data_IF_165105969664
#
_entry.id   IF_165105969664
#
_cell.length_a   1.000
_cell.length_b   1.000
_cell.length_c   1.000
_cell.angle_alpha   90.00
_cell.angle_beta   90.00
_cell.angle_gamma   90.00
#
_symmetry.space_group_name_H-M   'P 1'
#
loop_
_entity.id
_entity.type
_entity.pdbx_description
1 polymer ?
#
# COMPACT_ATOMS: atom_id res chain seq x y z
N UNK A 1 22.30 37.88 -6.12
CA UNK A 1 22.01 36.60 -5.26
C UNK A 1 20.43 36.19 -5.32
N UNK A 2 19.75 35.27 -5.87
CA UNK A 2 18.34 34.88 -5.58
C UNK A 2 18.95 33.66 -5.01
N UNK A 3 18.48 33.67 -3.45
CA UNK A 3 18.32 32.73 -2.33
C UNK A 3 17.31 32.30 -2.89
N UNK A 4 17.49 30.58 -3.49
CA UNK A 4 16.95 29.76 -3.95
C UNK A 4 16.16 29.45 -2.24
N UNK A 5 14.78 29.39 -2.62
CA UNK A 5 13.79 28.77 -1.50
C UNK A 5 13.83 27.19 -2.06
N UNK A 6 14.36 26.63 -0.96
CA UNK A 6 14.05 25.01 -1.14
C UNK A 6 12.55 24.66 -1.31
N UNK A 7 11.99 23.81 -2.59
CA UNK A 7 10.75 23.83 -2.43
C UNK A 7 10.09 23.36 -1.61
N UNK A 8 9.08 23.73 -0.37
CA UNK A 8 7.79 23.04 0.35
C UNK A 8 7.63 21.55 -0.19
N UNK A 9 8.55 20.48 0.86
CA UNK A 9 7.40 19.23 0.48
C UNK A 9 6.04 19.10 -0.10
N UNK A 10 5.57 19.11 -0.70
CA UNK A 10 3.35 18.64 -1.54
C UNK A 10 3.87 17.86 0.01
N UNK A 11 2.66 17.95 0.47
CA UNK A 11 1.91 16.57 1.82
C UNK A 11 1.10 15.90 0.80
N UNK A 12 1.06 14.48 1.51
CA UNK A 12 -0.44 13.76 0.83
C UNK A 12 -1.64 14.76 1.39
N UNK A 13 -2.55 15.09 0.04
CA UNK A 13 -4.03 15.31 0.38
C UNK A 13 -4.74 14.53 1.07
N UNK A 14 -3.81 14.07 2.75
CA UNK A 14 -4.89 12.95 3.29
C UNK A 14 -4.48 14.02 5.00
N UNK A 15 -4.97 14.70 5.72
CA UNK A 15 -4.62 15.10 7.01
C UNK A 15 -5.79 14.23 8.08
N UNK A 16 -5.01 13.84 9.14
CA UNK A 16 -5.22 13.09 10.02
C UNK A 16 -6.26 14.58 11.00
N UNK A 17 -7.42 14.28 11.05
CA UNK A 17 -8.51 15.17 12.14
C UNK A 17 -8.42 14.95 13.02
N UNK A 18 -7.57 14.31 14.01
CA UNK A 18 -7.47 13.78 15.41
C UNK A 18 -5.87 13.55 15.67
N UNK A 19 -5.47 14.08 17.03
CA UNK A 19 -4.36 13.66 17.18
C UNK A 19 -4.25 11.79 17.26
N UNK A 20 -3.78 11.39 16.59
CA UNK A 20 -3.61 9.62 17.00
C UNK A 20 -3.27 8.95 18.35
N UNK A 21 -3.17 9.80 19.43
CA UNK A 21 -3.25 9.33 20.25
C UNK A 21 -4.27 9.54 21.38
N UNK A 22 -5.25 10.62 20.69
CA UNK A 22 -6.74 11.12 21.49
C UNK A 22 -7.66 9.91 20.81
N UNK A 23 -7.15 9.02 19.75
CA UNK A 23 -8.71 8.36 19.12
C UNK A 23 -9.27 7.59 20.25
N UNK A 24 -10.27 7.49 20.48
CA UNK A 24 -11.16 6.58 20.82
C UNK A 24 -10.94 5.05 20.04
N UNK A 25 -11.26 4.11 20.76
CA UNK A 25 -11.35 2.76 19.86
C UNK A 25 -12.77 2.91 19.22
N UNK A 26 -12.47 2.34 18.09
CA UNK A 26 -13.40 2.92 16.88
C UNK A 26 -13.34 4.00 15.64
N UNK A 27 -12.55 4.95 16.37
CA UNK A 27 -12.25 6.18 15.47
C UNK A 27 -11.01 6.62 14.78
N UNK A 28 -11.64 6.50 13.49
CA UNK A 28 -9.95 6.95 12.97
C UNK A 28 -10.60 7.77 11.85
N UNK A 29 -10.10 9.62 11.81
CA UNK A 29 -10.74 10.55 10.69
C UNK A 29 -9.60 10.72 9.93
N UNK A 30 -9.47 10.88 8.66
CA UNK A 30 -8.82 10.85 7.67
C UNK A 30 -9.52 12.05 7.01
N UNK A 31 -9.22 13.20 7.04
CA UNK A 31 -9.81 14.32 5.84
C UNK A 31 -9.43 14.37 4.73
N UNK A 32 -9.85 13.88 3.59
CA UNK A 32 -9.60 14.39 1.80
C UNK A 32 -9.19 16.24 2.00
N UNK A 33 -7.56 16.64 1.73
CA UNK A 33 -7.41 18.16 1.84
C UNK A 33 -6.87 18.24 0.09
N UNK A 34 -6.94 19.14 -0.12
CA UNK A 34 -6.02 19.82 -1.79
C UNK A 34 -6.88 19.32 -2.84
N UNK A 35 -8.52 19.33 -2.89
CA UNK A 35 -9.08 19.52 -4.16
C UNK A 35 -8.79 20.30 -5.41
N UNK A 36 -7.37 21.01 -5.29
CA UNK A 36 -7.25 22.01 -6.42
C UNK A 36 -7.28 21.51 -7.72
N UNK A 37 -7.13 19.57 -7.72
CA UNK A 37 -6.89 18.65 -9.29
C UNK A 37 -8.15 18.48 -9.62
N UNK A 38 -9.19 18.42 -8.77
CA UNK A 38 -10.39 17.67 -8.65
C UNK A 38 -11.30 18.53 -9.98
N UNK A 39 -11.55 17.21 -10.38
CA UNK A 39 -12.41 17.08 -11.91
C UNK A 39 -13.87 17.07 -11.59
N UNK A 40 -14.98 18.41 -12.48
CA UNK A 40 -15.90 17.95 -12.19
C UNK A 40 -16.79 16.93 -13.31
N UNK A 41 -17.00 15.54 -12.42
CA UNK A 41 -17.35 14.39 -13.95
C UNK A 41 -18.10 14.40 -14.88
N UNK A 42 -19.26 15.63 -14.92
CA UNK A 42 -20.03 15.73 -16.01
C UNK A 42 -19.24 17.13 -16.69
N UNK A 43 -17.98 17.24 -16.56
CA UNK A 43 -17.18 18.19 -17.41
C UNK A 43 -16.76 17.45 -18.80
N UNK A 44 -17.76 17.59 -20.29
CA UNK A 44 -17.67 17.04 -21.27
C UNK A 44 -16.21 17.48 -22.24
N UNK A 45 -15.63 18.49 -21.71
CA UNK A 45 -14.09 19.08 -22.21
C UNK A 45 -13.07 18.21 -21.71
N UNK A 46 -12.31 17.82 -22.64
CA UNK A 46 -10.80 17.51 -22.37
C UNK A 46 -10.22 18.36 -21.94
N UNK A 47 -9.32 17.69 -20.71
CA UNK A 47 -8.53 18.44 -19.99
C UNK A 47 -6.73 18.34 -21.11
N UNK A 48 -6.72 19.82 -21.25
CA UNK A 48 -5.28 20.24 -22.13
C UNK A 48 -4.39 19.63 -20.76
N UNK A 49 -3.27 19.20 -21.61
CA UNK A 49 -2.59 18.22 -21.16
C UNK A 49 -1.68 18.73 -19.84
N UNK A 50 -1.61 20.44 -19.76
CA UNK A 50 -0.95 20.59 -18.81
C UNK A 50 -1.41 20.58 -17.37
N UNK A 51 -2.58 19.99 -17.25
CA UNK A 51 -3.25 19.43 -16.04
C UNK A 51 -2.78 18.05 -15.34
N UNK A 52 -2.69 16.92 -16.62
CA UNK A 52 -2.15 15.97 -16.11
C UNK A 52 -1.05 15.88 -15.61
N UNK A 53 0.10 17.04 -16.08
CA UNK A 53 1.36 17.07 -15.26
C UNK A 53 1.61 17.67 -13.94
N UNK A 54 0.58 18.38 -13.26
CA UNK A 54 0.61 18.53 -11.69
C UNK A 54 -0.06 17.57 -11.26
N UNK A 55 0.56 17.40 -10.20
CA UNK A 55 0.51 16.32 -9.05
C UNK A 55 1.61 15.46 -8.54
N UNK A 56 1.95 14.55 -7.82
CA UNK A 56 2.65 13.60 -7.17
C UNK A 56 2.85 12.58 -7.64
N UNK A 57 3.96 12.23 -8.88
CA UNK A 57 3.95 10.90 -10.06
C UNK A 57 3.83 9.42 -8.47
N UNK A 58 4.52 9.51 -7.54
CA UNK A 58 4.22 8.52 -6.80
C UNK A 58 3.17 7.99 -6.67
N UNK A 59 1.62 8.57 -7.22
CA UNK A 59 0.56 8.20 -6.61
C UNK A 59 -0.15 8.06 -7.79
N UNK A 60 0.37 8.66 -9.12
CA UNK A 60 -0.57 8.32 -10.99
C UNK A 60 -0.46 7.05 -10.52
N UNK A 61 -1.62 6.89 -11.26
CA UNK A 61 -1.91 5.31 -11.63
C UNK A 61 -0.93 5.13 -13.15
N UNK A 62 -1.05 4.01 -13.23
CA UNK A 62 -0.35 3.44 -14.52
C UNK A 62 -0.89 4.11 -15.95
N UNK A 63 -2.21 4.41 -15.60
CA UNK A 63 -2.62 4.92 -17.35
C UNK A 63 -2.96 6.03 -17.29
N UNK A 64 -2.53 7.07 -15.83
CA UNK A 64 -1.86 8.29 -16.00
C UNK A 64 -1.08 8.71 -16.67
N UNK A 65 0.12 7.50 -15.82
CA UNK A 65 1.41 7.85 -16.50
C UNK A 65 1.86 7.75 -18.15
N UNK A 66 1.02 6.28 -18.37
CA UNK A 66 1.24 6.05 -19.66
C UNK A 66 0.81 7.56 -20.68
N UNK A 67 -1.05 8.03 -20.16
CA UNK A 67 -0.85 9.40 -20.91
C UNK A 67 0.16 10.88 -21.30
N UNK A 68 0.60 10.82 -19.94
CA UNK A 68 1.83 11.74 -19.97
C UNK A 68 3.14 11.39 -20.78
N UNK A 69 3.23 10.28 -21.25
CA UNK A 69 3.98 10.00 -22.06
C UNK A 69 3.86 10.51 -23.97
N UNK A 70 4.34 11.10 -24.33
CA UNK A 70 3.76 11.03 -26.12
C UNK A 70 3.95 9.76 -26.39
N UNK A 71 4.39 8.89 -25.83
CA UNK A 71 4.07 7.71 -26.91
C UNK A 71 2.95 7.37 -27.31
N UNK A 72 2.07 7.74 -26.56
CA UNK A 72 0.59 7.80 -26.11
C UNK A 72 -0.85 8.39 -26.81
N UNK A 73 0.20 9.00 -27.52
CA UNK A 73 -0.75 9.98 -28.61
C UNK A 73 -1.39 9.41 -30.17
N UNK A 74 -0.65 8.08 -29.89
CA UNK A 74 -1.18 7.30 -31.28
C UNK A 74 -2.41 5.79 -30.49
N UNK A 75 -2.98 6.71 -29.36
CA UNK A 75 -3.56 5.47 -28.87
C UNK A 75 -5.19 6.09 -28.27
N UNK A 76 -5.49 6.79 -28.59
CA UNK A 76 -6.89 8.23 -28.29
C UNK A 76 -6.32 8.69 -27.32
N UNK A 77 -7.54 9.84 -27.42
CA UNK A 77 -7.71 10.91 -25.83
C UNK A 77 -7.86 10.22 -24.89
N UNK A 78 -6.93 10.52 -23.52
CA UNK A 78 -7.02 9.93 -22.63
C UNK A 78 -8.63 10.02 -21.78
N UNK A 79 -9.00 9.43 -21.20
CA UNK A 79 -10.40 9.52 -20.17
C UNK A 79 -10.06 9.31 -18.94
N UNK A 80 -10.15 10.34 -18.11
CA UNK A 80 -9.98 10.35 -16.75
C UNK A 80 -11.05 9.10 -16.47
N UNK A 81 -10.85 8.28 -15.30
CA UNK A 81 -11.88 7.78 -14.90
C UNK A 81 -11.25 7.16 -13.24
N UNK A 82 -12.50 6.87 -12.15
CA UNK A 82 -12.50 6.60 -10.96
C UNK A 82 -11.54 5.39 -10.40
N UNK A 83 -10.84 4.86 -11.25
CA UNK A 83 -9.99 3.55 -10.87
C UNK A 83 -8.90 4.19 -11.18
N UNK A 84 -8.77 5.61 -11.79
CA UNK A 84 -6.90 5.95 -11.08
C UNK A 84 -7.08 7.01 -9.91
N UNK A 85 -7.88 7.12 -9.31
CA UNK A 85 -8.27 7.48 -7.77
C UNK A 85 -8.22 6.04 -7.28
N UNK A 86 -8.67 4.92 -7.35
CA UNK A 86 -8.45 3.68 -6.67
C UNK A 86 -7.19 3.65 -6.41
N UNK A 87 -6.62 3.54 -7.85
CA UNK A 87 -5.25 2.89 -8.14
C UNK A 87 -4.23 4.04 -6.97
N UNK A 88 -4.43 5.15 -7.27
CA UNK A 88 -3.80 5.99 -6.13
C UNK A 88 -3.85 5.51 -5.22
N UNK A 89 -4.63 5.40 -4.48
CA UNK A 89 -5.11 5.40 -2.85
C UNK A 89 -4.21 3.82 -2.72
N UNK A 90 -4.34 2.98 -3.78
CA UNK A 90 -3.40 1.92 -3.91
C UNK A 90 -2.10 1.87 -3.78
N UNK A 91 -1.47 3.04 -4.07
CA UNK A 91 -0.16 3.63 -4.10
C UNK A 91 0.10 4.53 -2.81
N UNK A 92 -0.81 5.20 -2.17
CA UNK A 92 -0.65 5.46 -1.12
C UNK A 92 -0.47 4.30 0.34
N UNK A 93 -1.60 3.62 0.14
CA UNK A 93 -1.46 2.47 1.22
C UNK A 93 0.08 1.27 1.13
N UNK A 94 0.81 1.30 -0.36
CA UNK A 94 1.89 0.90 -0.87
C UNK A 94 3.10 1.45 -0.07
N UNK A 95 2.94 2.69 -0.37
CA UNK A 95 3.86 3.77 0.66
C UNK A 95 3.96 3.73 1.96
N UNK A 96 2.87 3.68 2.94
CA UNK A 96 2.60 3.66 4.10
C UNK A 96 3.51 2.51 4.64
N UNK A 97 2.74 1.20 4.10
CA UNK A 97 3.56 -0.21 4.49
C UNK A 97 4.67 -0.21 3.81
N UNK A 98 5.57 0.57 2.94
CA UNK A 98 7.46 0.06 2.68
C UNK A 98 7.82 0.88 4.25
N UNK A 99 7.03 2.01 4.44
CA UNK A 99 7.44 3.07 5.90
C UNK A 99 7.14 2.20 6.79
N UNK A 100 6.16 1.38 7.10
CA UNK A 100 6.19 0.88 8.65
C UNK A 100 7.13 -0.19 8.65
N UNK A 101 7.44 -1.19 7.49
CA UNK A 101 7.67 -2.50 7.61
C UNK A 101 9.12 -2.92 7.05
N UNK A 102 9.57 -1.55 6.23
CA UNK A 102 10.44 -1.83 5.68
C UNK A 102 11.80 -2.05 6.53
N UNK A 103 12.65 -2.91 5.92
CA UNK A 103 13.36 -3.52 7.52
C UNK A 103 14.78 -2.51 7.76
N UNK A 104 14.46 -2.07 8.66
CA UNK A 104 15.54 -1.34 9.54
C UNK A 104 16.03 -2.57 10.56
N UNK A 105 17.30 -2.36 10.17
CA UNK A 105 18.32 -3.39 10.83
C UNK A 105 18.94 -2.42 12.41
N UNK A 106 17.76 -3.10 13.06
CA UNK A 106 18.33 -2.18 14.49
C UNK A 106 19.37 -1.95 15.59
N UNK A 107 20.64 -3.12 15.08
CA UNK A 107 21.45 -3.00 16.02
C UNK A 107 23.08 -2.00 15.28
N UNK A 108 22.07 -1.03 14.65
CA UNK A 108 22.94 0.32 14.48
C UNK A 108 22.29 1.49 13.82
N UNK A 109 21.57 2.26 14.65
CA UNK A 109 20.89 3.14 14.89
C UNK A 109 20.99 4.55 13.66
N UNK A 110 22.61 4.77 13.40
CA UNK A 110 23.35 5.47 12.42
C UNK A 110 23.51 4.57 10.93
N UNK A 111 23.55 3.28 10.84
CA UNK A 111 23.52 2.28 9.99
C UNK A 111 22.36 2.61 9.38
N UNK A 112 21.01 2.44 10.43
CA UNK A 112 19.71 2.42 10.47
C UNK A 112 19.27 3.50 9.49
N UNK A 113 19.58 4.93 9.70
CA UNK A 113 19.19 6.10 9.31
C UNK A 113 19.20 6.44 7.98
N UNK A 114 20.53 6.15 7.44
CA UNK A 114 21.28 6.05 6.47
C UNK A 114 20.99 5.31 5.37
N UNK A 115 20.46 3.50 5.99
CA UNK A 115 19.74 2.50 4.98
C UNK A 115 18.37 2.91 4.89
N UNK A 116 17.75 3.88 5.70
CA UNK A 116 16.12 3.68 5.83
C UNK A 116 16.50 5.59 4.31
N UNK A 117 17.03 6.57 4.52
CA UNK A 117 17.35 7.35 3.41
C UNK A 117 17.61 6.74 2.43
N UNK A 118 18.57 5.79 2.27
CA UNK A 118 18.95 5.04 1.36
C UNK A 118 17.76 4.73 0.41
N UNK A 119 16.88 4.20 1.00
CA UNK A 119 15.83 3.30 0.32
C UNK A 119 14.32 4.25 0.20
N UNK A 120 14.47 5.14 0.90
CA UNK A 120 13.49 6.19 0.41
C UNK A 120 13.22 6.94 -0.73
N UNK A 121 14.76 7.47 -0.98
CA UNK A 121 15.78 7.47 -2.10
C UNK A 121 15.26 7.05 -3.44
N UNK A 122 15.64 5.60 -3.22
CA UNK A 122 14.93 4.54 -4.43
C UNK A 122 14.01 4.59 -4.48
N UNK A 123 13.14 4.09 -3.59
CA UNK A 123 11.17 4.45 -3.66
C UNK A 123 11.09 5.75 -4.26
N UNK A 124 11.31 6.67 -3.92
CA UNK A 124 11.22 8.11 -4.64
C UNK A 124 11.75 8.09 -6.14
N UNK A 125 12.82 7.59 -6.69
CA UNK A 125 13.69 7.41 -7.53
C UNK A 125 12.50 6.73 -8.34
N UNK A 126 11.53 5.28 -7.86
CA UNK A 126 11.03 4.31 -8.46
C UNK A 126 9.64 4.95 -9.11
N UNK A 127 9.14 5.78 -7.49
CA UNK A 127 7.38 5.95 -7.68
C UNK A 127 7.50 7.79 -8.87
N UNK A 128 8.36 8.23 -8.65
CA UNK A 128 8.85 9.72 -9.07
C UNK A 128 9.42 9.58 -10.04
N UNK A 129 10.13 8.74 -10.74
CA UNK A 129 10.46 8.67 -12.25
C UNK A 129 9.64 9.64 -13.25
N UNK A 130 10.44 9.67 -14.35
CA UNK A 130 9.92 9.91 -15.88
C UNK A 130 8.53 9.21 -16.10
N UNK A 131 7.34 9.83 -16.51
CA UNK A 131 6.36 9.02 -16.62
C UNK A 131 6.23 7.51 -17.08
N UNK A 132 7.09 7.63 -18.31
CA UNK A 132 7.05 6.13 -18.71
C UNK A 132 7.97 4.94 -18.23
N UNK A 133 8.67 5.77 -17.33
CA UNK A 133 9.42 4.56 -16.76
C UNK A 133 8.91 3.97 -15.26
N UNK A 134 8.47 5.17 -14.42
CA UNK A 134 7.12 5.31 -13.55
C UNK A 134 6.18 4.23 -14.26
N UNK A 135 5.26 4.10 -14.85
CA UNK A 135 4.29 3.57 -15.62
C UNK A 135 5.25 2.15 -15.44
N UNK A 136 6.50 1.77 -16.79
CA UNK A 136 6.92 1.10 -16.09
C UNK A 136 6.89 0.05 -15.12
N UNK A 137 7.42 0.50 -14.24
CA UNK A 137 8.09 0.06 -12.76
C UNK A 137 6.42 -0.26 -11.97
N UNK A 138 5.24 0.84 -12.21
CA UNK A 138 3.94 0.43 -11.73
C UNK A 138 3.79 -0.73 -11.89
N UNK A 139 3.69 -0.91 -13.46
CA UNK A 139 2.94 -2.15 -14.14
C UNK A 139 3.70 -3.53 -13.39
N UNK A 140 4.98 -3.10 -13.23
CA UNK A 140 5.71 -4.60 -13.20
C UNK A 140 5.30 -4.89 -11.82
N UNK A 141 5.69 -4.24 -11.06
CA UNK A 141 5.01 -4.29 -9.28
C UNK A 141 3.77 -4.94 -9.81
N UNK A 142 2.52 -4.64 -10.24
CA UNK A 142 1.11 -4.94 -10.03
C UNK A 142 1.19 -6.25 -10.98
N UNK A 143 2.03 -6.69 -12.08
CA UNK A 143 2.12 -7.88 -12.58
C UNK A 143 3.09 -9.04 -11.44
N UNK A 144 4.04 -8.70 -10.39
CA UNK A 144 4.18 -9.49 -9.74
C UNK A 144 3.08 -9.38 -8.36
N UNK A 145 2.41 -8.71 -8.15
CA UNK A 145 1.06 -8.75 -6.82
C UNK A 145 1.40 -10.19 -6.65
N UNK A 146 1.35 -11.19 -7.89
CA UNK A 146 0.63 -12.36 -7.32
C UNK A 146 1.76 -13.59 -6.71
N UNK A 147 3.16 -12.80 -6.79
CA UNK A 147 4.23 -14.02 -6.38
C UNK A 147 4.60 -13.44 -5.32
N UNK A 148 5.60 -14.17 -4.51
CA UNK A 148 6.51 -13.62 -3.07
C UNK A 148 7.27 -12.57 -3.41
N UNK A 149 7.41 -11.36 -4.23
CA UNK A 149 8.23 -10.37 -4.75
C UNK A 149 7.65 -9.59 -3.79
N UNK A 150 5.89 -9.41 -3.54
CA UNK A 150 5.70 -8.64 -2.53
C UNK A 150 6.56 -8.66 -0.81
N UNK A 151 6.47 -9.95 -0.36
CA UNK A 151 7.12 -9.94 0.62
C UNK A 151 8.41 -9.95 0.94
N UNK A 152 9.29 -9.46 -0.34
CA UNK A 152 10.45 -9.10 -0.34
C UNK A 152 10.64 -7.76 -0.37
N UNK A 153 9.49 -7.15 -0.88
CA UNK A 153 9.56 -5.52 -1.26
C UNK A 153 8.48 -4.92 -0.21
N UNK A 154 7.92 -5.36 0.42
CA UNK A 154 7.46 -4.68 1.31
C UNK A 154 8.11 -4.82 3.21
N UNK A 155 8.54 -6.24 3.35
CA UNK A 155 9.25 -6.88 4.24
C UNK A 155 8.56 -7.87 4.96
N UNK A 156 9.58 -8.71 5.38
CA UNK A 156 9.18 -10.38 6.06
C UNK A 156 8.41 -10.15 7.38
N UNK A 157 8.34 -9.05 7.73
CA UNK A 157 8.21 -8.37 9.29
C UNK A 157 6.47 -8.16 9.21
N UNK A 158 5.99 -7.34 7.68
CA UNK A 158 4.68 -7.64 7.31
C UNK A 158 3.95 -8.70 7.52
N UNK A 159 2.81 -8.02 7.92
CA UNK A 159 2.18 -9.32 8.02
C UNK A 159 1.34 -10.09 7.21
N UNK A 160 0.97 -11.32 7.36
CA UNK A 160 0.83 -12.19 5.91
C UNK A 160 -0.24 -11.94 5.42
N UNK A 161 -1.39 -11.15 5.78
CA UNK A 161 -2.65 -11.81 5.64
C UNK A 161 -2.95 -9.62 4.99
N UNK A 162 -1.88 -9.04 5.14
CA UNK A 162 -1.40 -7.53 4.58
C UNK A 162 -0.83 -7.30 3.50
N UNK A 163 0.45 -8.46 3.30
CA UNK A 163 0.63 -8.53 1.63
C UNK A 163 -0.03 -9.52 0.69
N UNK A 164 -1.03 -9.91 1.47
CA UNK A 164 -2.26 -11.28 0.68
C UNK A 164 -2.95 -9.60 -0.10
N UNK A 165 -3.77 -8.95 1.14
CA UNK A 165 -4.17 -7.48 0.69
C UNK A 165 -3.64 -6.72 -0.51
N UNK A 166 -2.23 -6.82 -0.85
CA UNK A 166 -1.16 -5.64 -1.48
C UNK A 166 -1.62 -6.47 -2.72
N UNK A 167 -1.44 -8.23 -2.37
CA UNK A 167 -1.53 -8.87 -4.10
C UNK A 167 -3.12 -9.01 -4.74
N UNK A 168 -3.87 -8.62 -3.89
CA UNK A 168 -5.06 -9.14 -3.99
C UNK A 168 -5.21 -7.78 -5.20
N UNK A 169 -5.28 -6.62 -4.11
CA UNK A 169 -5.55 -5.25 -4.92
C UNK A 169 -4.54 -4.96 -6.23
N UNK A 170 -2.73 -5.34 -6.07
CA UNK A 170 -2.51 -5.36 -7.03
C UNK A 170 -2.67 -5.99 -8.08
N UNK A 171 -3.53 -7.20 -7.98
CA UNK A 171 -4.34 -8.29 -9.08
C UNK A 171 -5.64 -7.32 -10.06
N UNK A 172 -6.24 -6.85 -9.02
CA UNK A 172 -7.55 -6.24 -9.42
C UNK A 172 -6.69 -5.31 -10.40
N UNK A 173 -5.99 -4.08 -9.87
CA UNK A 173 -5.41 -3.22 -10.33
C UNK A 173 -5.08 -3.22 -12.01
N UNK A 174 -4.03 -4.48 -12.10
CA UNK A 174 -3.77 -5.12 -12.90
C UNK A 174 -4.48 -5.65 -14.24
N UNK A 175 -5.84 -6.26 -14.29
CA UNK A 175 -6.93 -6.75 -14.66
C UNK A 175 -7.35 -5.25 -15.88
N UNK A 176 -7.59 -3.64 -15.41
CA UNK A 176 -7.97 -2.66 -15.59
C UNK A 176 -6.48 -2.48 -16.53
N UNK A 177 -5.34 -2.67 -15.88
CA UNK A 177 -4.23 -1.90 -16.67
C UNK A 177 -4.36 -2.68 -18.18
N UNK A 178 -4.51 -4.04 -17.53
CA UNK A 178 -4.29 -4.76 -19.63
C UNK A 178 -5.74 -4.48 -20.11
N UNK A 179 -6.75 -4.52 -19.60
CA UNK A 179 -8.12 -4.14 -20.19
C UNK A 179 -7.99 -2.84 -20.94
N UNK A 180 -7.15 -1.73 -20.62
CA UNK A 180 -6.87 -0.64 -21.44
C UNK A 180 -5.76 -0.44 -22.36
N UNK A 181 -5.18 -1.43 -22.43
CA UNK A 181 -3.85 -1.75 -23.36
C UNK A 181 -4.43 -2.53 -24.42
N UNK A 182 -5.69 -3.44 -24.04
CA UNK A 182 -6.62 -3.95 -25.41
C UNK A 182 -7.44 -2.98 -25.53
N UNK A 183 -7.42 -1.89 -24.84
CA UNK A 183 -8.54 -0.60 -25.77
C UNK A 183 -9.75 -1.51 -25.09
N UNK A 184 -10.38 -2.41 -24.22
CA UNK A 184 -11.76 -2.89 -24.06
C UNK A 184 -11.96 -1.86 -23.18
N UNK A 185 -13.44 -1.60 -23.74
CA UNK A 185 -14.09 -0.60 -22.65
C UNK A 185 -14.25 -1.17 -20.93
N UNK A 186 -13.78 -0.34 -20.03
CA UNK A 186 -13.53 -0.62 -18.59
C UNK A 186 -15.16 -0.98 -18.36
N UNK A 187 -15.65 -1.92 -17.58
CA UNK A 187 -17.01 -2.48 -16.92
C UNK A 187 -17.73 -1.14 -16.28
N UNK A 188 -18.80 -0.91 -16.95
CA UNK A 188 -19.45 0.49 -16.15
C UNK A 188 -20.24 0.22 -15.07
N UNK A 189 -19.86 -0.31 -14.39
CA UNK A 189 -20.31 0.03 -12.86
C UNK A 189 -19.06 -0.07 -11.95
N UNK A 190 -19.02 1.61 -11.41
CA UNK A 190 -18.27 2.06 -10.52
C UNK A 190 -18.33 1.52 -8.87
N UNK A 191 -19.79 0.75 -8.22
CA UNK A 191 -20.38 0.58 -7.43
C UNK A 191 -19.70 -0.83 -7.42
N UNK A 192 -19.34 -1.59 -8.04
CA UNK A 192 -19.29 -3.11 -8.22
C UNK A 192 -17.90 -2.92 -7.94
N UNK A 193 -16.68 -2.07 -8.63
CA UNK A 193 -15.50 -2.14 -8.38
C UNK A 193 -15.41 -1.54 -6.94
N UNK A 194 -15.91 -0.40 -6.84
CA UNK A 194 -16.01 0.19 -5.20
C UNK A 194 -15.91 -0.78 -4.19
N UNK A 195 -17.06 -2.17 -4.11
CA UNK A 195 -17.59 -3.06 -3.45
C UNK A 195 -16.35 -3.94 -3.26
N UNK A 196 -15.96 -4.47 -4.34
CA UNK A 196 -14.66 -5.28 -4.66
C UNK A 196 -14.16 -5.41 -3.93
N UNK A 197 -13.25 -3.40 -4.28
CA UNK A 197 -11.97 -2.86 -3.11
C UNK A 197 -12.26 -2.78 -1.77
N UNK A 198 -13.17 -2.39 -1.40
CA UNK A 198 -13.68 -2.54 0.35
C UNK A 198 -13.90 -3.77 0.38
N UNK A 199 -14.34 -4.97 0.10
CA UNK A 199 -14.66 -6.33 0.53
C UNK A 199 -13.07 -6.78 1.00
N UNK A 200 -12.16 -5.96 -0.16
CA UNK A 200 -10.70 -6.69 0.23
C UNK A 200 -10.34 -6.38 1.51
N UNK A 201 -10.51 -4.92 1.66
CA UNK A 201 -10.34 -4.76 2.75
C UNK A 201 -10.59 -5.25 4.36
N UNK A 202 -12.09 -5.33 4.25
CA UNK A 202 -13.26 -5.81 5.18
C UNK A 202 -12.26 -7.55 5.19
N UNK A 203 -12.09 -8.55 4.39
CA UNK A 203 -11.52 -9.88 3.95
C UNK A 203 -10.33 -9.93 4.89
N UNK A 204 -9.18 -8.74 4.81
CA UNK A 204 -7.88 -8.43 5.71
C UNK A 204 -8.16 -8.18 7.27
N UNK A 205 -9.19 -7.21 7.37
CA UNK A 205 -9.07 -6.80 8.98
C UNK A 205 -10.06 -7.65 9.77
N UNK A 206 -10.98 -8.57 8.92
CA UNK A 206 -11.70 -9.86 9.32
C UNK A 206 -10.17 -10.74 9.96
N UNK A 207 -9.71 -11.20 9.37
CA UNK A 207 -8.90 -12.22 9.03
C UNK A 207 -7.46 -11.49 10.36
N UNK A 208 -7.07 -10.28 10.28
CA UNK A 208 -6.43 -10.18 11.49
C UNK A 208 -6.73 -9.65 12.69
N UNK A 209 -8.25 -9.59 12.65
CA UNK A 209 -9.14 -9.53 13.95
C UNK A 209 -9.31 -11.31 14.59
N UNK A 210 -9.31 -11.89 13.79
CA UNK A 210 -8.96 -13.72 14.00
C UNK A 210 -7.92 -13.78 14.73
N UNK A 211 -7.01 -13.36 14.33
CA UNK A 211 -5.91 -13.80 14.22
C UNK A 211 -5.45 -13.31 16.06
N UNK A 212 -5.57 -12.34 16.47
CA UNK A 212 -5.64 -11.35 17.50
C UNK A 212 -6.67 -12.04 18.80
N UNK A 213 -7.96 -12.68 18.26
CA UNK A 213 -8.39 -13.41 19.49
C UNK A 213 -8.00 -14.55 20.02
N UNK A 214 -7.03 -15.55 19.00
CA UNK A 214 -6.56 -16.61 19.40
C UNK A 214 -6.33 -16.52 20.72
N UNK A 215 -6.98 -17.51 21.81
CA UNK A 215 -6.69 -17.26 22.95
C UNK A 215 -4.97 -18.02 23.33
N UNK A 216 -3.87 -16.68 24.16
CA UNK A 216 -2.14 -17.65 24.38
C UNK A 216 -2.90 -18.94 24.97
N UNK A 217 -2.36 -19.83 24.33
CA UNK A 217 -1.99 -21.27 24.81
C UNK A 217 -1.97 -20.85 25.97
N UNK A 218 -3.15 -21.68 27.31
CA UNK A 218 -2.72 -21.52 28.71
C UNK A 218 -1.27 -22.04 29.03
N UNK A 219 -0.19 -21.65 30.05
CA UNK A 219 0.85 -22.11 30.19
C UNK A 219 0.54 -23.24 30.38
N UNK A 220 1.06 -24.69 30.02
CA UNK A 220 0.84 -25.76 30.60
C UNK A 220 1.35 -26.28 31.74
N UNK A 221 1.19 -26.25 32.93
CA UNK A 221 1.34 -26.54 33.66
C UNK A 221 1.96 -27.23 34.17
N UNK A 222 3.62 -26.56 34.75
CA UNK A 222 4.67 -26.90 34.96
C UNK A 222 4.08 -28.81 35.54
N UNK A 223 5.06 -29.36 34.40
CA UNK A 223 4.45 -31.23 35.28
C UNK A 223 4.85 -31.74 36.48
N UNK A 224 3.97 -31.94 37.48
CA UNK A 224 3.77 -32.25 38.28
C UNK A 224 4.92 -33.45 38.75
N UNK A 225 6.07 -32.97 39.38
CA UNK A 225 6.92 -33.91 39.99
C UNK A 225 6.31 -34.43 41.04
N UNK A 226 5.80 -35.51 40.38
CA UNK A 226 5.34 -36.86 41.38
C UNK A 226 6.72 -37.55 41.98
N UNK A 227 6.68 -36.40 43.44
CA UNK A 227 7.73 -37.10 44.56
C UNK A 227 7.42 -39.02 44.57
N UNK A 228 7.41 -39.64 44.26
CA UNK A 228 8.02 -41.25 44.48
C UNK A 228 8.69 -41.24 45.52
N UNK A 229 8.36 -41.42 46.67
CA UNK A 229 8.66 -41.79 47.89
C UNK A 229 8.85 -43.09 48.15
N UNK A 230 10.23 -43.93 47.50
CA UNK A 230 10.70 -44.95 47.87
C UNK A 230 10.25 -45.16 49.22
N UNK A 231 9.26 -46.27 49.35
CA UNK A 231 9.62 -46.81 50.91
C UNK A 231 10.76 -48.58 50.81
N UNK A 232 11.42 -48.33 51.80
CA UNK A 232 12.82 -49.59 51.81
C UNK A 232 12.23 -50.57 52.44
N UNK A 233 11.90 -51.63 51.44
CA UNK A 233 11.70 -53.37 51.66
C UNK A 233 12.37 -53.81 52.86
N UNK A 234 12.35 -53.80 54.41
CA UNK A 234 12.80 -54.38 55.09
C UNK A 234 12.85 -56.17 54.51
N UNK A 235 13.98 -56.25 54.54
CA UNK A 235 14.24 -57.91 54.67
C UNK A 235 14.35 -58.36 55.98
N UNK A 236 13.48 -59.69 56.41
CA UNK A 236 13.85 -60.33 57.14
C UNK A 236 14.89 -61.56 57.20
N UNK A 237 15.40 -61.54 57.70
CA UNK A 237 16.26 -63.20 57.76
C UNK A 237 16.66 -63.23 59.26
#
# INVERSE_FOLDING_TARGET
RRGGQEPEPKGLGILCAKDPKNLREGEGYGNLIDFGLCINADRKTSFNGKELRTGTRAFHSVRVLRSLSNYWHEFGVYQKCYLDDLESFFWVLVRILLRIFYPIDHTDEKRTKDSLKAHQNALDNFFEAVPPTAAFWKRAFLAQSSDKYIDNFIGSKCDSDVVDLVGDLGAFFLQFVRLAEKRVPIPDDPNDHYREVISLFDNAIYKLEMAQSVPNPVPKAPPSVSNEVDTPTIAST
#
